data_IF_127377661485
#
_entry.id   IF_127377661485
#
_cell.length_a   1.000
_cell.length_b   1.000
_cell.length_c   1.000
_cell.angle_alpha   90.00
_cell.angle_beta   90.00
_cell.angle_gamma   90.00
#
_symmetry.space_group_name_H-M   'P 1'
#
loop_
_entity.id
_entity.type
_entity.pdbx_description
1 polymer ?
#
# COMPACT_ATOMS: atom_id res chain seq x y z
N UNK A 1 -16.59 76.04 -1.68
CA UNK A 1 -16.49 75.04 -0.73
C UNK A 1 -17.22 74.07 -1.59
N UNK A 2 -17.00 72.99 -1.95
CA UNK A 2 -16.82 71.34 -2.97
C UNK A 2 -17.99 70.98 -2.38
N UNK A 3 -19.03 70.14 -2.89
CA UNK A 3 -20.28 69.26 -2.84
C UNK A 3 -19.64 67.87 -2.91
N UNK A 4 -18.87 67.01 -2.39
CA UNK A 4 -18.52 65.53 -2.59
C UNK A 4 -19.66 64.46 -2.25
N UNK A 5 -20.06 63.73 -3.09
CA UNK A 5 -20.66 62.04 -3.34
C UNK A 5 -20.40 60.67 -3.66
N UNK A 6 -19.84 60.04 -3.53
CA UNK A 6 -19.36 58.40 -3.05
C UNK A 6 -19.51 58.29 -5.20
N UNK A 7 -18.64 57.48 -5.10
CA UNK A 7 -18.46 56.23 -5.85
C UNK A 7 -17.46 54.97 -5.90
N UNK A 8 -18.06 54.08 -4.98
CA UNK A 8 -16.73 53.17 -4.79
C UNK A 8 -15.89 52.21 -6.10
N UNK A 9 -14.90 51.82 -6.28
CA UNK A 9 -14.71 50.85 -7.33
C UNK A 9 -14.99 49.36 -7.04
N UNK A 10 -14.82 48.54 -8.10
CA UNK A 10 -14.87 47.11 -8.14
C UNK A 10 -13.49 46.20 -7.34
N UNK A 11 -14.29 45.08 -7.17
CA UNK A 11 -13.20 44.04 -6.41
C UNK A 11 -12.43 43.74 -7.15
N UNK A 12 -10.94 43.35 -6.41
CA UNK A 12 -10.11 42.54 -7.10
C UNK A 12 -10.13 41.26 -6.85
N UNK A 13 -10.05 39.75 -7.91
CA UNK A 13 -9.89 38.38 -7.86
C UNK A 13 -8.60 38.07 -8.20
N UNK A 14 -7.96 37.65 -6.80
CA UNK A 14 -6.63 36.73 -6.73
C UNK A 14 -7.01 35.72 -7.36
N UNK A 15 -5.79 35.43 -8.60
CA UNK A 15 -5.91 33.92 -9.64
C UNK A 15 -4.15 34.06 -9.17
N UNK A 16 -3.94 32.62 -8.37
CA UNK A 16 -2.23 32.80 -8.15
C UNK A 16 -1.98 31.96 -9.21
N UNK A 17 -1.27 31.96 -9.68
CA UNK A 17 -0.08 30.75 -10.55
C UNK A 17 0.16 29.78 -9.52
N UNK A 18 -0.37 28.45 -10.74
CA UNK A 18 0.38 26.89 -10.11
C UNK A 18 0.71 26.58 -11.22
N UNK A 19 2.20 26.46 -11.57
CA UNK A 19 2.66 25.18 -12.56
C UNK A 19 2.39 24.10 -12.10
N UNK A 20 1.81 23.04 -13.41
CA UNK A 20 2.11 21.75 -13.10
C UNK A 20 2.21 21.49 -14.21
N UNK A 21 3.32 20.62 -14.56
CA UNK A 21 4.03 20.08 -15.57
C UNK A 21 3.42 18.41 -15.73
N UNK A 22 2.58 18.70 -17.01
CA UNK A 22 2.27 17.54 -17.13
C UNK A 22 3.29 16.99 -18.67
N UNK A 23 3.87 15.94 -18.30
CA UNK A 23 4.29 15.34 -19.47
C UNK A 23 3.88 13.78 -19.97
N UNK A 24 2.58 13.84 -20.92
CA UNK A 24 2.06 12.89 -21.53
C UNK A 24 3.50 11.94 -22.22
N UNK A 25 3.64 11.08 -21.86
CA UNK A 25 4.93 10.02 -22.54
C UNK A 25 4.08 9.34 -23.29
N UNK A 26 3.89 9.48 -24.73
CA UNK A 26 3.57 9.19 -25.76
C UNK A 26 4.71 8.48 -26.50
N UNK A 27 4.66 6.98 -26.54
CA UNK A 27 5.72 6.40 -27.09
C UNK A 27 5.52 5.65 -28.85
N UNK A 28 5.93 6.61 -29.14
CA UNK A 28 6.29 6.50 -30.87
C UNK A 28 7.08 5.08 -30.97
N UNK A 29 6.45 3.97 -31.59
CA UNK A 29 6.77 3.30 -32.31
C UNK A 29 6.77 3.33 -33.53
N UNK A 30 7.42 3.58 -34.35
CA UNK A 30 7.22 4.33 -36.02
C UNK A 30 8.52 4.02 -37.15
N UNK A 31 8.60 2.90 -37.48
CA UNK A 31 9.71 2.21 -38.65
C UNK A 31 9.02 3.37 -40.01
N UNK A 32 10.29 4.32 -40.48
CA UNK A 32 10.22 4.64 -41.60
C UNK A 32 10.71 3.95 -43.09
N UNK A 33 9.65 4.31 -44.06
CA UNK A 33 8.88 3.67 -44.96
C UNK A 33 8.94 5.43 -45.45
N UNK A 34 9.99 6.22 -46.48
CA UNK A 34 9.92 7.01 -47.24
C UNK A 34 9.74 6.72 -48.43
N UNK A 35 8.61 6.76 -49.00
CA UNK A 35 7.57 7.13 -50.60
C UNK A 35 7.12 7.83 -50.70
N UNK A 36 7.65 8.53 -51.74
CA UNK A 36 7.40 9.35 -52.38
C UNK A 36 6.02 9.20 -52.98
N UNK A 37 4.61 10.37 -53.74
CA UNK A 37 4.47 10.62 -54.72
C UNK A 37 2.63 10.01 -54.52
N UNK A 38 1.93 11.04 -54.96
CA UNK A 38 0.37 11.14 -54.85
C UNK A 38 -0.58 11.45 -53.99
N UNK A 39 -0.60 12.54 -53.80
CA UNK A 39 -2.12 13.23 -52.98
C UNK A 39 -2.92 13.83 -54.43
N UNK A 40 -3.91 12.95 -54.15
CA UNK A 40 -5.66 13.36 -54.97
C UNK A 40 -5.72 14.73 -54.24
N UNK A 41 -6.39 15.39 -55.42
CA UNK A 41 -7.65 16.56 -55.26
C UNK A 41 -8.46 16.60 -54.76
N UNK A 42 -8.77 16.98 -53.44
CA UNK A 42 -9.95 16.90 -52.95
C UNK A 42 -10.30 19.04 -52.83
N UNK A 43 -11.20 19.23 -53.98
CA UNK A 43 -11.44 20.78 -53.95
C UNK A 43 -12.55 21.12 -52.39
N UNK A 44 -12.83 22.21 -52.44
CA UNK A 44 -13.71 23.03 -51.80
C UNK A 44 -13.33 24.19 -50.45
N UNK A 45 -13.32 24.79 -50.44
CA UNK A 45 -13.69 26.08 -49.41
C UNK A 45 -13.04 27.13 -50.16
N UNK A 46 -13.90 28.59 -50.31
CA UNK A 46 -13.65 29.53 -51.12
C UNK A 46 -13.32 30.66 -50.02
N UNK A 47 -11.92 31.49 -50.64
CA UNK A 47 -11.99 32.68 -49.58
C UNK A 47 -10.84 32.70 -49.18
N UNK A 48 -9.34 32.15 -50.13
CA UNK A 48 -8.36 32.80 -49.53
C UNK A 48 -6.93 33.05 -50.40
N UNK A 49 -6.51 34.40 -50.80
CA UNK A 49 -5.92 34.46 -51.98
C UNK A 49 -4.83 34.26 -51.38
N UNK A 50 -3.83 33.50 -52.14
CA UNK A 50 -2.20 33.26 -51.51
C UNK A 50 -1.50 34.19 -52.18
N UNK A 51 -0.91 35.08 -51.47
CA UNK A 51 0.53 35.83 -51.72
C UNK A 51 1.47 35.16 -51.94
N UNK A 52 2.45 34.99 -53.31
CA UNK A 52 3.37 34.23 -53.74
C UNK A 52 4.19 35.43 -53.28
N UNK A 53 5.24 34.28 -52.26
CA UNK A 53 6.78 34.56 -51.78
C UNK A 53 7.51 32.92 -51.47
N UNK A 54 8.15 33.63 -52.33
CA UNK A 54 9.37 32.50 -52.59
C UNK A 54 9.71 31.98 -51.25
N UNK A 55 9.52 30.58 -50.69
CA UNK A 55 10.06 30.06 -49.42
C UNK A 55 12.01 29.45 -49.98
N UNK A 56 13.33 29.86 -48.86
CA UNK A 56 14.47 29.45 -49.49
C UNK A 56 14.37 28.22 -48.50
N UNK A 57 15.21 27.29 -49.12
CA UNK A 57 15.59 26.10 -48.52
C UNK A 57 16.71 26.12 -47.72
N UNK A 58 16.67 26.37 -46.65
CA UNK A 58 17.57 26.29 -45.52
C UNK A 58 17.22 25.72 -43.98
N UNK A 59 17.07 24.38 -44.61
CA UNK A 59 16.94 23.84 -43.32
C UNK A 59 18.16 22.29 -43.36
N UNK A 60 18.86 23.17 -42.64
CA UNK A 60 20.03 22.35 -41.74
C UNK A 60 19.45 21.12 -40.96
N UNK A 61 19.32 20.06 -41.93
CA UNK A 61 19.21 18.84 -40.70
C UNK A 61 20.20 18.83 -39.70
N UNK A 62 19.72 18.91 -38.53
CA UNK A 62 20.67 18.63 -37.14
C UNK A 62 20.66 16.99 -37.25
N UNK A 63 21.45 16.66 -37.64
CA UNK A 63 21.84 14.82 -37.51
C UNK A 63 21.94 14.54 -35.61
N UNK A 64 21.12 13.85 -35.33
CA UNK A 64 20.78 13.37 -34.01
C UNK A 64 21.60 12.28 -34.09
N UNK A 65 22.20 11.52 -34.71
CA UNK A 65 22.70 10.37 -34.44
C UNK A 65 24.13 10.37 -33.58
N UNK A 66 25.05 11.28 -33.62
CA UNK A 66 26.04 10.86 -32.48
C UNK A 66 26.19 11.68 -31.20
N UNK A 67 25.59 11.11 -30.66
CA UNK A 67 26.41 10.64 -28.85
C UNK A 67 25.47 10.53 -28.04
N UNK A 68 25.25 9.45 -27.70
CA UNK A 68 24.65 8.47 -26.65
C UNK A 68 25.44 7.41 -26.25
N UNK A 69 27.37 8.40 -25.63
CA UNK A 69 27.92 7.72 -25.15
C UNK A 69 27.52 7.59 -23.12
N UNK A 70 27.33 6.84 -22.65
CA UNK A 70 26.36 6.63 -21.73
C UNK A 70 28.12 6.65 -20.65
N UNK A 71 28.49 7.43 -20.48
CA UNK A 71 29.29 7.15 -19.41
C UNK A 71 29.27 7.23 -18.19
N UNK A 72 29.71 5.71 -18.12
CA UNK A 72 29.81 4.55 -17.41
C UNK A 72 30.62 3.52 -17.86
N UNK A 73 31.84 3.23 -18.70
CA UNK A 73 32.10 2.35 -18.85
C UNK A 73 33.09 1.37 -17.56
N UNK A 74 32.29 0.94 -16.73
CA UNK A 74 32.54 0.27 -15.28
C UNK A 74 33.00 -1.10 -15.90
N UNK A 75 34.86 -1.10 -15.58
CA UNK A 75 35.24 -2.25 -16.18
C UNK A 75 35.20 -3.25 -15.32
N UNK A 76 34.13 -3.47 -16.04
CA UNK A 76 33.41 -5.27 -15.57
C UNK A 76 34.12 -6.20 -17.00
N UNK A 77 34.49 -7.28 -16.52
CA UNK A 77 34.22 -8.28 -17.20
C UNK A 77 33.04 -9.32 -17.46
N UNK A 78 32.55 -9.73 -18.35
CA UNK A 78 31.55 -10.59 -19.53
C UNK A 78 31.21 -11.19 -18.34
N UNK A 79 31.91 -12.38 -17.46
CA UNK A 79 31.52 -13.04 -16.17
C UNK A 79 30.56 -11.91 -15.61
N UNK A 80 31.72 -10.70 -14.60
CA UNK A 80 30.87 -10.21 -13.96
C UNK A 80 29.83 -9.08 -14.45
N UNK A 81 29.36 -9.17 -15.92
CA UNK A 81 28.40 -8.17 -15.90
C UNK A 81 27.05 -9.23 -15.88
N UNK A 82 27.58 -10.22 -16.36
CA UNK A 82 26.34 -11.31 -15.53
C UNK A 82 26.13 -11.67 -14.68
N UNK A 83 27.03 -12.00 -13.71
CA UNK A 83 26.54 -12.32 -12.18
C UNK A 83 26.15 -11.21 -11.57
N UNK A 84 26.34 -10.11 -11.90
CA UNK A 84 25.96 -8.49 -11.35
C UNK A 84 23.80 -8.74 -11.64
N UNK A 85 23.89 -9.01 -12.95
CA UNK A 85 22.47 -9.51 -13.14
C UNK A 85 21.54 -10.32 -12.69
N UNK A 86 22.60 -11.45 -12.25
CA UNK A 86 21.80 -12.62 -11.51
C UNK A 86 21.34 -11.86 -10.48
N UNK A 87 22.45 -11.36 -9.83
CA UNK A 87 22.51 -11.02 -8.10
C UNK A 87 21.48 -9.70 -8.39
N UNK A 88 21.64 -8.71 -8.99
CA UNK A 88 20.53 -8.12 -9.36
C UNK A 88 18.52 -8.29 -9.39
N UNK A 89 18.94 -9.32 -10.30
CA UNK A 89 17.48 -10.38 -9.96
C UNK A 89 16.99 -11.37 -8.65
N UNK A 90 18.16 -11.71 -8.28
CA UNK A 90 18.05 -12.35 -6.73
C UNK A 90 17.70 -11.54 -5.90
N UNK A 91 18.81 -10.28 -5.59
CA UNK A 91 17.76 -8.94 -4.77
C UNK A 91 16.74 -8.54 -4.89
N UNK A 92 16.33 -8.34 -6.21
CA UNK A 92 14.33 -7.75 -6.73
C UNK A 92 13.71 -8.77 -6.24
N UNK A 93 13.72 -10.48 -6.50
CA UNK A 93 13.00 -11.48 -5.76
C UNK A 93 12.77 -11.31 -3.99
N UNK A 94 14.00 -11.22 -3.33
CA UNK A 94 14.20 -11.33 -1.84
C UNK A 94 13.66 -9.75 -1.67
N UNK A 95 13.83 -8.92 -1.82
CA UNK A 95 12.90 -7.67 -1.83
C UNK A 95 11.48 -7.80 -1.85
N UNK A 96 11.07 -8.20 -2.88
CA UNK A 96 9.95 -8.55 -3.37
C UNK A 96 9.09 -9.26 -2.39
N UNK A 97 10.27 -10.75 -2.18
CA UNK A 97 9.05 -11.64 -1.17
C UNK A 97 9.35 -10.80 0.01
N UNK A 98 10.15 -10.11 0.49
CA UNK A 98 10.53 -9.49 2.26
C UNK A 98 8.98 -9.07 2.41
N UNK A 99 8.56 -7.28 1.29
CA UNK A 99 7.99 -6.51 0.94
C UNK A 99 6.30 -7.62 1.35
N UNK A 100 6.32 -8.74 0.67
CA UNK A 100 5.03 -8.74 0.29
C UNK A 100 4.71 -9.96 1.52
N UNK A 101 5.39 -10.79 2.40
CA UNK A 101 5.49 -11.00 3.90
C UNK A 101 5.95 -10.49 4.82
N UNK A 102 5.55 -9.00 5.03
CA UNK A 102 5.29 -8.14 5.96
C UNK A 102 4.13 -7.50 5.70
N UNK A 103 3.82 -7.14 4.54
CA UNK A 103 2.63 -6.57 4.33
C UNK A 103 0.98 -8.26 4.39
N UNK A 104 1.50 -9.40 4.58
CA UNK A 104 0.64 -10.23 4.82
C UNK A 104 0.41 -10.39 6.42
N UNK A 105 1.81 -10.10 6.61
CA UNK A 105 1.91 -9.91 8.42
C UNK A 105 0.95 -9.01 8.92
N UNK A 106 0.81 -7.71 8.57
CA UNK A 106 0.17 -6.51 8.70
C UNK A 106 -1.26 -6.81 8.34
N UNK A 107 -1.81 -7.68 7.79
CA UNK A 107 -3.17 -8.00 7.68
C UNK A 107 -3.61 -9.02 8.51
N UNK A 108 -2.70 -10.17 8.55
CA UNK A 108 -2.91 -10.99 10.06
C UNK A 108 -2.99 -10.23 11.38
N UNK A 109 -2.72 -9.46 11.39
CA UNK A 109 -2.69 -8.85 12.62
C UNK A 109 -3.70 -8.18 12.91
N UNK A 110 -3.96 -7.11 11.90
CA UNK A 110 -5.58 -6.53 11.51
C UNK A 110 -6.77 -7.39 11.46
N UNK A 111 -6.57 -8.71 11.10
CA UNK A 111 -7.77 -9.65 11.14
C UNK A 111 -7.96 -10.04 12.59
N UNK A 112 -6.49 -10.40 13.20
CA UNK A 112 -6.69 -10.56 14.64
C UNK A 112 -7.65 -9.88 15.65
N UNK A 113 -7.36 -8.45 15.69
CA UNK A 113 -7.59 -7.18 16.15
C UNK A 113 -9.02 -6.84 15.55
N UNK A 114 -9.87 -7.35 14.44
CA UNK A 114 -11.15 -7.17 14.19
C UNK A 114 -11.92 -8.19 14.82
N UNK A 115 -11.47 -9.00 14.56
CA UNK A 115 -12.30 -10.70 14.32
C UNK A 115 -12.13 -11.02 16.32
N UNK A 116 -11.16 -11.43 17.03
CA UNK A 116 -10.63 -11.29 18.34
C UNK A 116 -11.40 -10.65 19.56
N UNK A 117 -10.78 -9.20 19.36
CA UNK A 117 -11.12 -8.06 20.68
C UNK A 117 -12.59 -7.56 20.31
N UNK A 118 -12.79 -7.23 18.82
CA UNK A 118 -14.26 -6.83 19.29
C UNK A 118 -15.54 -7.59 19.42
N UNK A 119 -15.15 -8.98 18.55
CA UNK A 119 -16.30 -9.90 19.14
C UNK A 119 -16.07 -10.52 21.14
N UNK A 120 -14.70 -10.51 21.02
CA UNK A 120 -14.41 -10.56 23.01
C UNK A 120 -15.71 -10.18 23.44
N UNK A 121 -15.50 -8.32 23.40
CA UNK A 121 -15.92 -7.37 23.97
C UNK A 121 -17.55 -6.86 23.85
N UNK A 122 -17.71 -7.55 22.53
CA UNK A 122 -19.47 -7.56 22.57
C UNK A 122 -19.86 -9.18 23.02
N UNK A 123 -19.20 -9.96 23.25
CA UNK A 123 -19.87 -11.49 24.15
C UNK A 123 -19.50 -10.41 25.10
N UNK A 124 -18.50 -10.13 26.03
CA UNK A 124 -18.70 -9.70 27.59
C UNK A 124 -19.56 -8.75 27.80
N UNK A 125 -19.78 -7.49 27.23
CA UNK A 125 -20.97 -6.52 27.26
C UNK A 125 -22.23 -7.37 27.54
N UNK A 126 -22.62 -8.07 26.29
CA UNK A 126 -24.04 -8.83 26.35
C UNK A 126 -23.60 -10.26 27.54
N UNK A 127 -22.84 -10.51 27.83
CA UNK A 127 -23.02 -11.44 28.77
C UNK A 127 -22.98 -10.48 30.70
N UNK A 128 -22.55 -9.40 30.43
CA UNK A 128 -23.00 -8.11 31.61
C UNK A 128 -24.37 -8.21 31.69
N UNK A 129 -25.48 -7.75 30.82
CA UNK A 129 -26.64 -7.63 30.39
C UNK A 129 -27.44 -8.83 31.19
N UNK A 130 -26.59 -10.16 30.39
CA UNK A 130 -27.29 -11.52 30.87
C UNK A 130 -27.43 -11.39 32.96
N UNK A 131 -26.23 -11.54 33.06
CA UNK A 131 -25.88 -11.39 34.59
C UNK A 131 -26.49 -10.10 35.50
N UNK A 132 -26.35 -8.96 34.71
CA UNK A 132 -27.60 -8.18 35.56
C UNK A 132 -28.91 -8.35 35.56
N UNK A 133 -29.43 -8.94 34.50
CA UNK A 133 -31.05 -9.67 34.55
C UNK A 133 -30.86 -10.20 35.20
N UNK A 134 -30.43 -11.20 35.60
CA UNK A 134 -30.57 -12.41 36.27
C UNK A 134 -30.37 -12.03 37.46
N UNK A 135 -29.65 -11.48 38.35
CA UNK A 135 -29.15 -10.67 39.46
C UNK A 135 -30.03 -9.93 39.65
N UNK A 136 -31.71 -9.24 39.05
CA UNK A 136 -32.36 -8.70 39.07
C UNK A 136 -33.67 -9.45 39.64
N UNK A 137 -34.04 -10.53 38.79
CA UNK A 137 -34.94 -11.10 38.72
C UNK A 137 -34.91 -12.08 40.15
N UNK A 138 -33.65 -12.53 40.36
CA UNK A 138 -33.28 -13.06 41.83
C UNK A 138 -33.52 -12.30 42.81
N UNK A 139 -33.54 -10.80 42.76
CA UNK A 139 -33.81 -9.89 43.44
C UNK A 139 -35.16 -9.52 43.92
N UNK A 140 -36.15 -9.76 42.89
CA UNK A 140 -37.61 -9.36 42.76
C UNK A 140 -37.92 -10.85 43.35
N UNK A 141 -37.48 -11.90 42.98
CA UNK A 141 -38.02 -13.25 43.39
C UNK A 141 -37.35 -13.40 45.66
N UNK A 142 -36.74 -12.77 45.53
CA UNK A 142 -36.28 -13.03 47.23
C UNK A 142 -37.25 -11.75 47.63
N UNK A 143 -37.72 -10.46 47.27
CA UNK A 143 -38.94 -9.96 47.72
C UNK A 143 -40.15 -10.51 47.64
N UNK A 144 -40.64 -11.07 46.34
CA UNK A 144 -41.80 -11.59 46.04
C UNK A 144 -42.27 -12.88 47.03
N UNK A 145 -41.00 -13.60 47.38
CA UNK A 145 -41.78 -14.82 48.24
C UNK A 145 -41.75 -14.74 49.45
N UNK A 146 -42.32 -15.19 50.65
CA UNK A 146 -42.61 -15.53 51.98
C UNK A 146 -41.94 -16.68 52.50
N UNK A 147 -41.41 -17.61 51.63
CA UNK A 147 -40.82 -18.77 51.75
C UNK A 147 -38.95 -18.81 52.62
N UNK A 148 -38.72 -19.14 53.36
CA UNK A 148 -37.52 -18.54 53.97
C UNK A 148 -36.45 -19.12 52.74
N UNK A 149 -36.48 -20.54 52.58
CA UNK A 149 -35.73 -21.16 51.64
C UNK A 149 -35.41 -20.41 50.38
N UNK A 150 -36.62 -20.22 49.65
CA UNK A 150 -36.37 -19.20 47.94
C UNK A 150 -35.69 -18.42 48.32
N UNK A 151 -35.90 -17.40 49.67
CA UNK A 151 -35.26 -15.93 49.97
C UNK A 151 -33.82 -17.18 49.78
N UNK A 152 -33.24 -17.31 51.14
CA UNK A 152 -31.77 -17.97 50.91
C UNK A 152 -31.09 -18.21 49.61
N UNK A 153 -31.81 -18.96 48.89
CA UNK A 153 -31.50 -19.69 47.59
C UNK A 153 -31.40 -18.52 46.92
N UNK A 154 -32.21 -17.65 46.49
CA UNK A 154 -32.19 -16.08 46.50
C UNK A 154 -31.14 -15.34 46.26
N UNK A 155 -30.52 -15.26 47.61
CA UNK A 155 -29.45 -14.38 48.07
C UNK A 155 -28.19 -15.24 47.16
N UNK A 156 -28.17 -16.48 47.34
CA UNK A 156 -27.05 -17.19 46.85
C UNK A 156 -27.27 -16.95 45.36
N UNK A 157 -28.22 -16.62 44.50
CA UNK A 157 -27.76 -16.59 43.21
C UNK A 157 -27.38 -15.05 42.71
N UNK A 158 -27.80 -14.47 43.81
CA UNK A 158 -27.43 -13.01 43.40
C UNK A 158 -26.04 -12.75 43.59
N UNK A 159 -25.86 -13.68 44.62
CA UNK A 159 -23.88 -13.26 45.18
C UNK A 159 -23.19 -14.14 44.01
N UNK A 160 -23.82 -15.11 43.03
CA UNK A 160 -23.09 -15.65 41.94
C UNK A 160 -23.62 -15.01 40.62
N UNK A 161 -24.46 -14.08 40.52
CA UNK A 161 -24.51 -13.13 39.45
C UNK A 161 -23.37 -12.14 40.03
N UNK A 162 -23.30 -11.47 40.71
CA UNK A 162 -22.24 -10.40 41.55
C UNK A 162 -20.86 -10.75 40.85
N UNK A 163 -20.58 -12.32 41.04
CA UNK A 163 -19.29 -12.63 41.16
C UNK A 163 -18.52 -12.57 39.83
N UNK A 164 -19.86 -13.19 39.01
CA UNK A 164 -19.72 -13.75 37.55
C UNK A 164 -19.79 -11.93 36.98
N UNK A 165 -20.44 -11.44 37.17
CA UNK A 165 -20.45 -9.56 36.82
C UNK A 165 -18.84 -9.61 37.31
N UNK A 166 -18.22 -9.30 38.39
CA UNK A 166 -16.75 -9.03 38.36
C UNK A 166 -15.65 -9.63 38.14
N UNK A 167 -16.20 -10.95 37.83
CA UNK A 167 -15.23 -12.24 36.88
C UNK A 167 -15.28 -11.07 34.89
N UNK A 168 -16.45 -10.70 34.05
CA UNK A 168 -16.73 -10.46 33.31
C UNK A 168 -16.04 -9.24 33.27
N UNK A 169 -16.19 -8.08 34.36
CA UNK A 169 -15.43 -6.19 34.09
C UNK A 169 -14.19 -7.08 34.40
N UNK A 170 -13.38 -7.73 35.07
CA UNK A 170 -11.78 -8.08 35.21
C UNK A 170 -11.30 -8.28 33.51
N UNK A 171 -12.42 -9.22 33.08
CA UNK A 171 -11.81 -9.71 31.25
C UNK A 171 -12.33 -8.36 30.62
N UNK A 172 -13.06 -7.65 30.62
CA UNK A 172 -13.47 -6.52 29.94
C UNK A 172 -11.91 -5.55 29.67
N UNK A 173 -11.75 -5.39 31.54
CA UNK A 173 -10.30 -4.47 31.65
C UNK A 173 -9.10 -4.79 31.02
N UNK A 174 -8.88 -5.92 30.71
CA UNK A 174 -7.98 -6.64 30.14
C UNK A 174 -7.78 -6.72 28.59
N UNK A 175 -9.12 -6.57 28.28
CA UNK A 175 -8.87 -6.40 26.69
C UNK A 175 -8.10 -4.67 26.21
N UNK A 176 -7.76 -5.07 25.08
CA UNK A 176 -6.74 -3.50 24.87
C UNK A 176 -7.92 -2.70 23.86
N UNK A 177 -8.51 -2.18 24.78
CA UNK A 177 -9.61 -1.00 24.12
C UNK A 177 -9.01 -0.27 24.40
N UNK A 178 -9.81 0.84 23.55
CA UNK A 178 -9.56 2.12 23.34
C UNK A 178 -10.43 3.01 24.82
N UNK A 179 -9.06 3.97 25.23
CA UNK A 179 -9.67 4.87 26.00
C UNK A 179 -11.12 5.08 26.45
N UNK A 180 -12.12 5.67 25.55
CA UNK A 180 -13.50 5.40 25.87
C UNK A 180 -13.91 4.43 26.43
N UNK A 181 -13.84 3.23 25.42
CA UNK A 181 -14.68 2.18 25.67
C UNK A 181 -14.17 1.76 27.78
N UNK A 182 -13.14 1.31 27.62
CA UNK A 182 -12.47 1.50 29.07
C UNK A 182 -13.05 1.91 29.92
N UNK A 183 -13.59 3.13 29.60
CA UNK A 183 -14.02 4.54 30.94
C UNK A 183 -15.81 3.66 30.95
N UNK A 184 -15.55 3.49 30.00
CA UNK A 184 -17.85 3.34 29.79
C UNK A 184 -17.52 1.38 30.73
N UNK A 185 -16.51 0.97 31.11
CA UNK A 185 -16.09 -0.46 31.77
C UNK A 185 -16.33 0.23 33.14
N UNK A 186 -15.33 1.24 33.14
CA UNK A 186 -15.45 1.94 34.93
C UNK A 186 -16.64 2.70 35.10
N UNK A 187 -17.62 3.27 34.38
CA UNK A 187 -19.02 3.76 34.38
C UNK A 187 -19.69 2.62 34.93
N UNK A 188 -19.94 1.17 34.14
CA UNK A 188 -20.64 0.08 34.69
C UNK A 188 -20.18 0.08 36.34
N UNK A 189 -19.13 -0.66 36.47
CA UNK A 189 -18.52 -0.84 37.56
C UNK A 189 -18.89 -0.03 38.62
N UNK A 190 -18.72 1.42 38.52
CA UNK A 190 -19.11 2.06 39.34
C UNK A 190 -21.09 2.03 39.77
N UNK A 191 -21.63 2.03 38.53
CA UNK A 191 -22.94 1.96 38.83
C UNK A 191 -23.74 0.83 39.34
N UNK A 192 -22.90 -0.68 38.95
CA UNK A 192 -23.00 -1.22 39.53
C UNK A 192 -22.81 -1.84 41.35
N UNK A 193 -21.78 -1.13 41.89
CA UNK A 193 -21.63 -0.48 43.13
C UNK A 193 -22.58 -0.53 44.38
N UNK A 194 -22.99 1.14 43.04
CA UNK A 194 -24.81 1.48 43.83
C UNK A 194 -25.80 1.28 43.19
N UNK A 195 -25.76 -0.44 42.63
CA UNK A 195 -26.82 -0.84 42.52
C UNK A 195 -26.96 -1.72 43.97
N UNK A 196 -25.54 -2.39 44.00
CA UNK A 196 -25.34 -2.93 45.01
C UNK A 196 -25.57 -2.93 46.88
N UNK A 197 -25.33 -1.52 46.76
CA UNK A 197 -25.81 -0.88 48.08
C UNK A 197 -26.61 -0.63 48.35
N UNK A 198 -27.71 -0.26 47.04
CA UNK A 198 -29.16 0.25 47.15
C UNK A 198 -30.08 -1.22 47.43
N UNK A 199 -29.60 -2.34 46.65
CA UNK A 199 -30.25 -3.61 47.28
C UNK A 199 -29.63 -4.47 48.55
N UNK A 200 -28.89 -4.36 48.68
CA UNK A 200 -28.60 -5.29 50.13
C UNK A 200 -29.36 -4.62 51.35
N UNK A 201 -29.85 -3.66 51.56
CA UNK A 201 -30.71 -3.06 52.84
C UNK A 201 -31.77 -3.87 52.31
N UNK A 202 -32.39 -3.93 51.24
CA UNK A 202 -33.51 -4.04 50.90
C UNK A 202 -34.07 -5.75 50.66
N UNK A 203 -33.22 -6.25 50.52
CA UNK A 203 -32.89 -7.68 51.43
C UNK A 203 -33.17 -7.91 52.39
N UNK A 204 -32.00 -7.62 53.22
CA UNK A 204 -32.23 -7.42 54.69
C UNK A 204 -33.52 -7.48 54.93
N UNK A 205 -34.08 -6.24 54.79
CA UNK A 205 -35.29 -5.89 55.44
C UNK A 205 -36.65 -7.04 54.58
N UNK A 206 -36.49 -7.13 53.72
CA UNK A 206 -37.25 -8.51 52.73
C UNK A 206 -37.19 -9.83 54.08
N UNK A 207 -36.17 -9.82 54.52
CA UNK A 207 -35.97 -11.55 55.13
C UNK A 207 -36.28 -11.33 56.56
N UNK A 208 -36.06 -10.10 57.29
CA UNK A 208 -36.42 -9.50 58.67
C UNK A 208 -37.57 -9.96 58.28
N UNK A 209 -38.65 -9.52 57.73
CA UNK A 209 -40.02 -9.27 57.64
C UNK A 209 -41.22 -9.81 56.44
N UNK A 210 -41.25 -10.98 56.32
CA UNK A 210 -41.54 -11.99 55.29
C UNK A 210 -42.87 -11.82 55.22
N UNK A 211 -43.45 -11.25 55.85
CA UNK A 211 -44.81 -10.69 56.13
C UNK A 211 -45.01 -9.40 55.23
N UNK A 212 -44.61 -8.61 55.66
CA UNK A 212 -44.27 -7.35 54.76
C UNK A 212 -43.18 -6.73 53.77
N UNK A 213 -42.94 -7.33 52.86
CA UNK A 213 -41.83 -7.33 52.29
C UNK A 213 -41.78 -5.43 51.42
N UNK A 214 -40.15 -5.38 51.60
CA UNK A 214 -40.15 -4.07 50.86
C UNK A 214 -41.22 -3.35 49.46
N UNK A 215 -40.92 -2.33 49.24
CA UNK A 215 -41.33 -2.22 47.49
C UNK A 215 -40.52 -2.72 46.46
N UNK A 216 -41.08 -3.54 45.80
CA UNK A 216 -40.30 -4.33 44.22
C UNK A 216 -39.40 -2.65 43.91
N UNK A 217 -40.55 -1.66 43.56
CA UNK A 217 -39.89 -0.51 43.02
C UNK A 217 -38.77 0.25 43.89
N UNK A 218 -37.62 0.32 43.44
CA UNK A 218 -36.90 2.27 44.47
C UNK A 218 -36.17 2.64 43.46
N UNK A 219 -36.38 3.92 43.02
CA UNK A 219 -36.04 4.48 42.28
C UNK A 219 -34.52 4.47 41.98
N UNK A 220 -33.55 4.28 42.84
CA UNK A 220 -31.85 4.37 42.84
C UNK A 220 -32.17 2.42 42.26
N UNK A 221 -32.38 1.97 42.72
CA UNK A 221 -32.31 0.28 42.26
C UNK A 221 -32.52 0.16 40.61
N UNK A 222 -33.65 0.94 40.31
CA UNK A 222 -34.13 1.96 39.05
C UNK A 222 -33.02 2.15 38.28
N UNK A 223 -33.17 2.98 38.83
CA UNK A 223 -32.03 4.08 38.08
C UNK A 223 -30.32 3.61 37.66
N UNK A 224 -30.16 3.01 38.80
CA UNK A 224 -28.59 2.51 38.09
C UNK A 224 -28.79 1.24 37.34
N UNK A 225 -29.77 0.40 37.52
CA UNK A 225 -29.92 -0.70 36.67
C UNK A 225 -30.22 -0.31 35.01
N UNK A 226 -31.11 0.83 34.92
CA UNK A 226 -31.19 1.48 33.74
C UNK A 226 -29.98 2.13 33.13
N UNK A 227 -29.02 2.53 34.19
CA UNK A 227 -27.91 3.54 33.43
C UNK A 227 -26.72 2.36 32.82
N UNK A 228 -26.85 1.10 33.99
CA UNK A 228 -25.76 0.18 33.41
C UNK A 228 -26.61 -0.54 31.80
N UNK A 229 -27.84 -0.63 31.77
CA UNK A 229 -28.65 -1.28 30.89
C UNK A 229 -27.92 -0.20 29.30
N UNK A 230 -28.17 0.96 29.18
CA UNK A 230 -27.56 1.96 28.74
C UNK A 230 -26.05 2.02 28.54
N UNK A 231 -25.56 1.92 29.54
CA UNK A 231 -24.51 1.92 29.09
C UNK A 231 -23.59 0.43 28.22
N UNK A 232 -23.96 -0.74 28.95
CA UNK A 232 -23.94 -1.74 27.85
C UNK A 232 -24.40 -1.43 26.46
N UNK A 233 -25.33 -1.07 25.78
CA UNK A 233 -25.95 -0.68 24.91
C UNK A 233 -24.99 0.48 23.98
N UNK A 234 -24.43 1.20 24.64
CA UNK A 234 -23.12 2.24 24.50
C UNK A 234 -22.01 1.22 23.99
N UNK A 235 -21.62 0.38 24.63
CA UNK A 235 -20.53 -0.35 24.48
C UNK A 235 -20.33 -0.95 23.09
N UNK A 236 -21.87 -1.63 23.15
CA UNK A 236 -21.60 -2.51 22.22
C UNK A 236 -21.80 -1.80 20.52
N UNK A 237 -22.54 -0.96 21.16
CA UNK A 237 -22.27 0.22 19.78
C UNK A 237 -21.19 1.05 19.08
N UNK A 238 -20.32 1.37 20.37
CA UNK A 238 -18.74 2.08 20.18
C UNK A 238 -18.12 0.41 19.86
N UNK A 239 -18.05 -0.67 20.07
CA UNK A 239 -17.71 -1.12 19.70
C UNK A 239 -17.83 -1.94 18.24
N UNK A 240 -19.11 -1.44 17.91
CA UNK A 240 -19.34 -2.09 16.20
C UNK A 240 -18.64 -0.68 15.67
N UNK A 241 -19.00 0.32 16.09
CA UNK A 241 -18.44 1.61 15.01
C UNK A 241 -17.05 1.58 15.24
N UNK A 242 -16.09 1.19 15.97
CA UNK A 242 -14.72 0.90 16.41
C UNK A 242 -14.67 0.16 15.13
N UNK A 243 -14.69 -1.59 15.30
CA UNK A 243 -14.67 -2.14 14.14
C UNK A 243 -14.94 -2.03 12.69
N UNK A 244 -16.37 -1.37 12.25
CA UNK A 244 -16.48 -0.70 11.27
C UNK A 244 -15.25 0.25 11.23
N UNK A 245 -14.43 1.15 11.90
CA UNK A 245 -13.54 2.35 11.72
C UNK A 245 -12.48 1.44 11.00
N UNK A 246 -12.01 0.42 12.07
CA UNK A 246 -10.59 -0.25 11.44
C UNK A 246 -10.62 -1.10 10.56
N UNK A 247 -11.72 -1.54 10.26
CA UNK A 247 -11.59 -2.27 8.98
C UNK A 247 -11.91 -1.08 7.76
N UNK A 248 -12.65 -0.19 7.29
CA UNK A 248 -12.13 0.55 6.50
C UNK A 248 -11.15 1.34 6.27
N UNK A 249 -10.07 1.46 7.69
CA UNK A 249 -8.96 2.02 7.70
C UNK A 249 -8.16 0.94 7.08
N UNK A 250 -8.30 -0.43 7.53
CA UNK A 250 -7.58 -1.58 6.90
C UNK A 250 -7.53 -1.84 5.27
N UNK A 251 -9.19 -1.83 4.30
CA UNK A 251 -9.42 -1.53 3.22
C UNK A 251 -8.15 -0.55 2.73
N UNK A 252 -8.57 0.71 3.11
CA UNK A 252 -7.91 1.72 2.41
C UNK A 252 -5.99 1.27 2.72
N UNK A 253 -5.87 0.85 3.68
CA UNK A 253 -3.77 0.01 3.64
C UNK A 253 -3.66 -0.56 2.59
N UNK A 254 -4.97 -1.60 2.38
CA UNK A 254 -4.97 -3.23 1.24
C UNK A 254 -4.88 -2.35 0.56
N UNK A 255 -5.70 -1.65 -0.16
CA UNK A 255 -5.55 -0.97 -1.40
C UNK A 255 -4.27 -0.34 -1.80
N UNK A 256 -4.00 0.27 -0.92
CA UNK A 256 -2.42 1.26 -0.86
C UNK A 256 -1.39 0.32 -0.86
N UNK A 257 -1.74 -1.12 0.12
CA UNK A 257 -0.06 -1.73 -0.57
C UNK A 257 -0.24 -2.77 -1.38
N UNK A 258 -1.73 -3.18 -2.30
CA UNK A 258 -1.53 -3.44 -3.64
C UNK A 258 -0.74 -2.75 -4.36
N UNK A 259 -1.29 -1.19 -4.19
CA UNK A 259 -0.58 -0.47 -5.57
C UNK A 259 0.59 -0.01 -5.52
N UNK A 260 1.52 -0.30 -4.32
CA UNK A 260 2.78 -0.27 -3.60
C UNK A 260 3.98 -1.14 -4.80
N UNK A 261 3.03 -2.38 -4.60
CA UNK A 261 3.10 -3.77 -4.90
C UNK A 261 3.70 -3.70 -6.04
N UNK A 262 2.56 -3.28 -7.15
CA UNK A 262 2.22 -3.15 -8.34
C UNK A 262 3.33 -2.01 -8.98
N UNK A 263 4.18 -1.05 -8.22
CA UNK A 263 4.59 0.48 -8.73
C UNK A 263 6.34 -0.80 -8.14
N UNK A 264 6.39 -1.38 -7.30
CA UNK A 264 7.89 -2.19 -7.30
C UNK A 264 7.89 -3.31 -8.25
N UNK A 265 7.26 -3.79 -8.43
CA UNK A 265 6.82 -5.15 -9.80
C UNK A 265 7.57 -4.22 -11.24
N UNK A 266 6.28 -3.21 -11.57
CA UNK A 266 6.87 -2.48 -12.65
C UNK A 266 8.40 -2.01 -12.72
N UNK A 267 8.53 -1.18 -11.51
CA UNK A 267 9.87 -0.70 -11.50
C UNK A 267 11.18 -2.06 -11.57
N UNK A 268 11.13 -2.70 -10.78
CA UNK A 268 12.23 -3.91 -10.53
C UNK A 268 11.96 -4.72 -12.16
N UNK A 269 10.84 -4.73 -12.70
CA UNK A 269 10.90 -5.31 -14.40
C UNK A 269 11.14 -4.51 -15.30
N UNK A 270 11.26 -3.33 -15.16
CA UNK A 270 11.68 -1.73 -15.74
C UNK A 270 13.75 -1.99 -16.13
N UNK A 271 13.76 -1.79 -15.16
CA UNK A 271 15.36 -2.49 -14.33
C UNK A 271 15.48 -3.58 -14.69
N UNK A 272 15.55 -4.87 -14.90
CA UNK A 272 15.76 -5.92 -15.83
C UNK A 272 15.55 -5.93 -17.05
N UNK A 273 14.75 -5.58 -17.79
CA UNK A 273 14.78 -5.19 -18.78
C UNK A 273 15.81 -3.89 -19.37
N UNK A 274 15.97 -3.04 -18.86
CA UNK A 274 16.85 -2.26 -19.31
C UNK A 274 18.22 -2.80 -19.14
N UNK A 275 18.90 -3.36 -17.79
CA UNK A 275 19.84 -3.80 -17.78
C UNK A 275 19.79 -5.05 -18.89
N UNK A 276 19.54 -5.58 -18.97
CA UNK A 276 18.99 -7.11 -20.05
C UNK A 276 19.49 -6.90 -20.86
N UNK A 277 18.74 -5.34 -21.55
CA UNK A 277 19.13 -4.54 -23.10
C UNK A 277 20.87 -4.53 -23.48
N UNK A 278 21.02 -3.50 -22.36
CA UNK A 278 22.62 -3.14 -22.29
C UNK A 278 23.28 -4.15 -22.37
N UNK A 279 23.17 -5.15 -21.54
CA UNK A 279 24.31 -6.19 -21.57
C UNK A 279 24.20 -7.11 -23.01
N UNK A 280 22.72 -7.39 -23.56
CA UNK A 280 22.78 -8.10 -25.19
C UNK A 280 23.30 -7.04 -25.63
N UNK A 281 23.55 -5.89 -25.68
CA UNK A 281 24.13 -5.07 -26.90
C UNK A 281 25.61 -5.29 -26.58
N UNK A 282 25.78 -5.09 -25.49
CA UNK A 282 27.44 -5.08 -24.70
C UNK A 282 28.21 -6.21 -25.49
N UNK A 283 27.19 -7.14 -25.67
CA UNK A 283 28.19 -8.72 -25.96
C UNK A 283 27.83 -9.06 -27.50
N UNK A 284 26.34 -9.28 -27.98
CA UNK A 284 25.93 -9.52 -29.40
C UNK A 284 26.76 -8.44 -30.18
N UNK A 285 26.76 -7.05 -30.04
CA UNK A 285 27.54 -6.39 -31.23
C UNK A 285 28.88 -6.31 -31.52
N UNK A 286 29.68 -6.78 -30.21
CA UNK A 286 30.71 -7.14 -30.64
C UNK A 286 31.19 -8.22 -31.35
N UNK A 287 30.46 -9.63 -30.50
CA UNK A 287 30.48 -10.88 -31.42
C UNK A 287 29.92 -11.08 -32.92
N UNK A 288 29.10 -10.31 -32.78
CA UNK A 288 28.40 -10.37 -34.56
C UNK A 288 29.66 -9.34 -35.58
N UNK A 289 30.03 -8.48 -34.81
CA UNK A 289 31.10 -7.99 -35.57
C UNK A 289 32.77 -8.46 -36.34
N UNK A 290 32.83 -9.46 -34.95
CA UNK A 290 33.70 -10.32 -35.26
C UNK A 290 34.12 -11.60 -35.93
N UNK A 291 32.62 -12.16 -35.63
CA UNK A 291 31.97 -12.93 -36.48
C UNK A 291 31.98 -12.58 -38.20
N UNK A 292 31.37 -11.61 -38.66
CA UNK A 292 31.31 -11.08 -39.82
C UNK A 292 32.72 -11.01 -40.96
N UNK A 293 33.85 -9.94 -39.88
CA UNK A 293 34.75 -9.78 -40.11
C UNK A 293 35.41 -11.53 -40.56
N UNK A 294 36.07 -12.55 -39.89
CA UNK A 294 36.35 -13.73 -39.87
C UNK A 294 35.60 -13.93 -41.14
N UNK A 295 34.44 -13.91 -41.64
CA UNK A 295 33.26 -14.92 -42.35
C UNK A 295 34.11 -13.66 -43.87
N UNK A 296 34.28 -12.78 -43.67
CA UNK A 296 34.65 -12.20 -44.84
C UNK A 296 36.01 -12.44 -45.45
N UNK A 297 37.34 -12.21 -43.93
CA UNK A 297 38.65 -13.07 -44.60
C UNK A 297 38.57 -14.51 -45.22
N UNK A 298 37.79 -15.52 -44.50
CA UNK A 298 37.62 -17.11 -45.34
C UNK A 298 37.10 -15.96 -46.69
N UNK A 299 36.25 -15.51 -46.95
CA UNK A 299 35.51 -15.37 -48.49
C UNK A 299 36.54 -14.86 -49.34
N UNK A 300 37.45 -13.67 -48.40
CA UNK A 300 38.35 -12.85 -49.77
C UNK A 300 39.63 -12.60 -49.65
N UNK A 301 40.42 -14.06 -48.80
CA UNK A 301 41.29 -13.79 -48.31
C UNK A 301 42.14 -12.41 -48.02
N UNK A 302 41.58 -11.23 -47.86
CA UNK A 302 41.90 -10.29 -47.02
C UNK A 302 42.36 -10.27 -45.83
N UNK A 303 43.55 -10.36 -45.55
CA UNK A 303 44.25 -10.21 -43.86
C UNK A 303 43.96 -8.73 -43.68
N UNK A 304 43.96 -8.00 -44.23
CA UNK A 304 44.23 -6.07 -44.33
C UNK A 304 43.04 -5.95 -43.26
N UNK A 305 41.90 -6.55 -42.98
CA UNK A 305 40.44 -6.22 -42.47
C UNK A 305 41.04 -6.23 -40.75
N UNK A 306 40.40 -5.69 -40.09
CA UNK A 306 40.71 -5.28 -38.23
C UNK A 306 39.02 -4.86 -37.72
N UNK A 307 39.11 -5.82 -36.76
CA UNK A 307 37.70 -5.85 -35.93
C UNK A 307 37.45 -4.66 -34.73
N UNK A 308 38.23 -3.92 -34.57
CA UNK A 308 38.20 -2.46 -34.06
C UNK A 308 37.58 -2.78 -32.82
N UNK A 309 38.61 -3.36 -32.03
CA UNK A 309 38.15 -3.75 -30.54
C UNK A 309 37.42 -2.72 -29.48
N UNK A 310 36.33 -2.89 -29.56
CA UNK A 310 35.59 -1.71 -28.44
C UNK A 310 35.90 -2.23 -27.39
N UNK A 311 36.24 -1.94 -25.74
CA UNK A 311 36.03 -2.36 -24.80
C UNK A 311 37.64 -3.14 -24.34
N UNK A 312 37.17 -3.16 -22.71
CA UNK A 312 37.84 -3.44 -21.97
C UNK A 312 37.81 -5.10 -20.98
N UNK A 313 36.99 -5.92 -21.78
CA UNK A 313 36.54 -7.18 -21.02
C UNK A 313 37.01 -8.44 -22.20
N UNK A 314 36.63 -9.50 -21.59
CA UNK A 314 36.94 -10.55 -22.26
C UNK A 314 36.80 -10.86 -24.13
N UNK A 315 35.86 -10.38 -23.89
CA UNK A 315 35.58 -9.99 -25.55
C UNK A 315 36.29 -9.37 -26.36
N UNK A 316 37.01 -8.12 -26.22
CA UNK A 316 38.10 -6.91 -26.21
C UNK A 316 39.59 -7.28 -26.65
N UNK A 317 39.32 -8.53 -25.50
CA UNK A 317 41.03 -9.10 -25.22
C UNK A 317 41.12 -10.34 -26.78
N UNK A 318 39.77 -10.88 -26.60
CA UNK A 318 39.89 -12.10 -27.75
C UNK A 318 39.76 -11.26 -28.78
N UNK A 319 39.28 -10.15 -29.40
CA UNK A 319 39.44 -9.48 -30.51
C UNK A 319 40.70 -9.13 -31.07
N UNK A 320 41.43 -8.37 -29.72
CA UNK A 320 42.67 -7.93 -29.63
C UNK A 320 43.84 -8.66 -30.15
N UNK A 321 43.66 -9.80 -30.07
CA UNK A 321 44.15 -11.50 -30.06
C UNK A 321 43.87 -11.83 -31.56
N UNK A 322 42.91 -11.79 -32.03
CA UNK A 322 42.46 -12.42 -33.68
C UNK A 322 43.18 -11.20 -34.45
N UNK A 323 43.24 -9.95 -34.39
CA UNK A 323 43.78 -8.79 -34.78
C UNK A 323 45.31 -9.25 -34.83
N UNK A 324 45.62 -9.28 -33.96
CA UNK A 324 47.36 -9.74 -33.97
C UNK A 324 47.65 -10.85 -34.22
N UNK A 325 46.71 -11.75 -34.61
CA UNK A 325 46.93 -13.26 -35.67
C UNK A 325 47.18 -13.21 -36.83
N UNK A 326 45.83 -12.25 -37.42
CA UNK A 326 45.78 -11.70 -38.81
C UNK A 326 46.56 -11.00 -39.32
N UNK A 327 47.45 -9.60 -37.81
CA UNK A 327 48.62 -9.09 -38.53
C UNK A 327 50.08 -9.68 -38.98
N UNK A 328 50.39 -11.39 -38.30
CA UNK A 328 51.44 -12.03 -38.28
C UNK A 328 50.90 -12.64 -39.70
N UNK A 329 50.13 -13.42 -39.84
CA UNK A 329 49.56 -13.88 -40.90
C UNK A 329 49.77 -13.01 -42.76
N UNK A 330 49.64 -11.75 -42.41
CA UNK A 330 49.22 -10.69 -42.98
C UNK A 330 51.02 -10.62 -43.64
N UNK A 331 52.21 -10.74 -42.35
CA UNK A 331 54.10 -10.32 -42.27
C UNK A 331 54.00 -11.50 -43.12
N UNK A 332 53.27 -12.97 -43.02
CA UNK A 332 54.05 -14.25 -43.38
C UNK A 332 53.67 -14.48 -44.79
N UNK A 333 53.02 -14.03 -45.22
CA UNK A 333 52.45 -14.00 -46.78
C UNK A 333 53.28 -12.92 -47.63
N UNK A 334 53.18 -11.58 -47.21
CA UNK A 334 54.20 -10.63 -47.41
C UNK A 334 55.27 -10.80 -47.71
N UNK A 335 56.25 -11.69 -46.45
CA UNK A 335 57.38 -12.06 -46.69
C UNK A 335 57.56 -13.14 -48.07
N UNK A 336 56.84 -13.98 -48.19
CA UNK A 336 56.91 -15.33 -49.23
C UNK A 336 56.66 -14.57 -50.41
N UNK A 337 55.82 -13.58 -50.81
CA UNK A 337 55.62 -12.68 -52.03
C UNK A 337 56.77 -11.78 -52.68
N UNK A 338 57.86 -11.75 -51.53
CA UNK A 338 58.80 -10.73 -52.14
C UNK A 338 60.31 -11.83 -52.59
N UNK A 339 60.60 -12.91 -51.86
CA UNK A 339 61.45 -13.93 -52.83
C UNK A 339 61.08 -14.51 -54.66
#
# INVERSE_FOLDING_TARGET
MISGRTRKPPRRLNRMCWMARGRCLVMVLGWSRCATDRMHMISGLPGVRLRSGRLRPDLHCIDIHDRWEPAMALRLTVGRRIAVLIVLSIVAFVLLGAISLSRLQAVQLQLRKLDEVSLAEVDISRSLSAELTGMRLETVRHIASRDPAVKQAAEQQVRKHRENLDSLLAAYHQLPLQAELQQKGEQFQSRLAEYIDAVSPLLAASKADPDHPPPVYNPKINGAAGSMGTLVEDMVKASREDARAERLAAEQDYKAAWGQMIAVIVVGVLVLLGAGYVLQRSITVPLNGARDALAQVARELDFTRRTEPAGHDEIADALQALDSLLQTLQRSFSEVAVQ
#
